data_IF_208554280388
#
_entry.id   IF_208554280388
#
_cell.length_a   1.000
_cell.length_b   1.000
_cell.length_c   1.000
_cell.angle_alpha   90.00
_cell.angle_beta   90.00
_cell.angle_gamma   90.00
#
_symmetry.space_group_name_H-M   'P 1'
#
loop_
_entity.id
_entity.type
_entity.pdbx_description
1 polymer ?
#
# COMPACT_ATOMS: atom_id res chain seq x y z
N UNK A 1 -18.71 -28.64 25.69
CA UNK A 1 -18.57 -27.40 24.45
C UNK A 1 -17.65 -26.52 24.96
N UNK A 2 -16.32 -27.02 24.20
CA UNK A 2 -14.84 -26.13 24.69
C UNK A 2 -14.73 -24.79 24.06
N UNK A 3 -14.45 -23.71 24.96
CA UNK A 3 -14.48 -22.39 24.42
C UNK A 3 -12.63 -22.12 24.96
N UNK A 4 -12.52 -22.93 23.55
CA UNK A 4 -10.67 -22.86 23.26
C UNK A 4 -10.36 -21.16 23.39
N UNK A 5 -10.21 -20.55 24.06
CA UNK A 5 -9.83 -19.21 23.67
C UNK A 5 -8.48 -19.31 23.71
N UNK A 6 -7.95 -18.99 22.36
CA UNK A 6 -6.09 -18.69 22.53
C UNK A 6 -5.92 -17.62 23.32
N UNK A 7 -5.74 -17.47 24.23
CA UNK A 7 -5.01 -16.37 25.16
C UNK A 7 -3.75 -16.42 24.44
N UNK A 8 -2.82 -15.67 23.97
CA UNK A 8 -1.49 -15.53 23.03
C UNK A 8 -0.66 -15.35 24.06
N UNK A 9 0.02 -15.81 24.38
CA UNK A 9 1.35 -15.88 25.62
C UNK A 9 2.02 -14.83 25.36
N UNK A 10 2.49 -14.42 26.29
CA UNK A 10 2.95 -12.70 26.19
C UNK A 10 4.41 -12.40 25.06
N UNK A 11 4.73 -13.99 24.80
CA UNK A 11 6.23 -13.60 23.97
C UNK A 11 5.38 -14.10 22.64
N UNK A 12 4.36 -14.90 22.49
CA UNK A 12 3.46 -14.58 21.18
C UNK A 12 2.77 -13.28 20.41
N UNK A 13 2.72 -12.54 21.36
CA UNK A 13 2.12 -10.76 21.60
C UNK A 13 2.72 -9.98 21.10
N UNK A 14 4.14 -9.64 21.80
CA UNK A 14 5.81 -9.53 21.47
C UNK A 14 6.35 -9.82 20.32
N UNK A 15 6.44 -10.67 19.94
CA UNK A 15 6.62 -11.31 18.38
C UNK A 15 5.65 -10.91 17.39
N UNK A 16 4.63 -10.53 17.21
CA UNK A 16 3.36 -10.10 16.74
C UNK A 16 3.71 -8.38 16.35
N UNK A 17 3.63 -7.82 17.68
CA UNK A 17 4.42 -6.53 17.66
C UNK A 17 5.33 -6.10 17.10
N UNK A 18 6.35 -6.45 17.60
CA UNK A 18 7.97 -6.57 16.95
C UNK A 18 7.78 -6.97 14.81
N UNK A 19 7.12 -7.94 14.53
CA UNK A 19 6.83 -8.40 13.14
C UNK A 19 6.14 -7.01 12.32
N UNK A 20 4.57 -6.64 13.03
CA UNK A 20 3.87 -4.96 12.75
C UNK A 20 4.49 -4.22 12.61
N UNK A 21 5.89 -3.54 13.74
CA UNK A 21 6.42 -2.82 13.89
C UNK A 21 7.49 -2.77 12.57
N UNK A 22 8.52 -4.23 12.34
CA UNK A 22 9.44 -4.15 11.48
C UNK A 22 8.63 -3.89 9.68
N UNK A 23 7.41 -4.47 9.77
CA UNK A 23 6.78 -4.19 8.76
C UNK A 23 6.16 -2.72 8.10
N UNK A 24 5.45 -2.03 9.59
CA UNK A 24 5.50 -0.52 8.92
C UNK A 24 6.48 0.59 8.80
N UNK A 25 7.96 -0.06 9.34
CA UNK A 25 9.23 0.73 8.67
C UNK A 25 9.79 0.13 7.77
N UNK A 26 8.88 -0.50 6.60
CA UNK A 26 9.15 -1.67 4.96
C UNK A 26 9.10 0.18 4.47
N UNK A 27 10.18 -0.07 3.81
CA UNK A 27 10.15 0.85 2.98
C UNK A 27 9.91 -0.14 1.22
N UNK A 28 8.85 0.28 0.44
CA UNK A 28 8.54 -0.82 -0.61
C UNK A 28 8.04 -0.10 -2.17
N UNK A 29 8.69 -0.30 -2.89
CA UNK A 29 7.27 -0.10 -4.00
C UNK A 29 5.85 -0.03 -4.32
N UNK A 30 5.54 0.65 -5.26
CA UNK A 30 3.73 0.75 -5.07
C UNK A 30 3.55 -0.65 -5.72
N UNK A 31 4.53 -1.38 -6.68
CA UNK A 31 4.24 -3.01 -7.38
C UNK A 31 4.35 -3.86 -6.30
N UNK A 32 5.39 -3.94 -5.36
CA UNK A 32 5.78 -4.68 -4.43
C UNK A 32 5.02 -4.78 -3.27
N UNK A 33 4.82 -3.52 -2.79
CA UNK A 33 3.39 -3.26 -2.09
C UNK A 33 2.18 -3.92 -2.39
N UNK A 34 1.66 -3.79 -3.71
CA UNK A 34 -0.12 -4.42 -3.88
C UNK A 34 0.76 -5.93 -4.05
N UNK A 35 1.60 -6.82 -4.74
CA UNK A 35 2.57 -8.32 -4.81
C UNK A 35 1.83 -8.85 -3.77
N UNK A 36 2.38 -8.15 -2.51
CA UNK A 36 2.38 -8.44 -0.96
C UNK A 36 1.58 -8.25 -0.33
N UNK A 37 0.17 -7.99 -0.46
CA UNK A 37 -0.75 -7.37 0.34
C UNK A 37 -2.17 -8.25 0.02
N UNK A 38 -2.43 -8.26 1.37
CA UNK A 38 -3.91 -8.89 0.53
C UNK A 38 -5.01 -7.85 -0.44
N UNK A 39 -5.73 -8.14 -1.15
CA UNK A 39 -6.58 -6.95 -1.39
C UNK A 39 -7.99 -7.09 -1.02
N UNK A 40 -8.07 -5.72 -0.83
CA UNK A 40 -9.74 -5.79 -0.29
C UNK A 40 -10.34 -5.64 -2.23
N UNK A 41 -11.51 -6.20 -1.55
CA UNK A 41 -12.89 -5.11 -2.80
C UNK A 41 -12.27 -3.51 -3.72
N UNK A 42 -12.11 -3.26 -3.04
CA UNK A 42 -11.52 -1.36 -3.35
C UNK A 42 -10.28 -1.68 -4.71
N UNK A 43 -9.43 -2.50 -4.62
CA UNK A 43 -8.43 -2.70 -5.60
C UNK A 43 -8.79 -3.88 -6.32
N UNK A 44 -9.83 -4.53 -6.01
CA UNK A 44 -10.33 -5.87 -7.10
C UNK A 44 -11.05 -4.80 -7.80
N UNK A 45 -11.92 -4.04 -7.69
CA UNK A 45 -12.75 -2.93 -7.95
C UNK A 45 -12.30 -1.85 -9.17
N UNK A 46 -10.47 -1.84 -8.78
CA UNK A 46 -9.92 -0.63 -9.06
C UNK A 46 -9.52 -1.02 -11.04
N UNK A 47 -9.08 -2.39 -10.23
CA UNK A 47 -8.19 -3.62 -11.81
C UNK A 47 -9.30 -3.99 -12.88
N UNK A 48 -10.65 -3.75 -12.79
CA UNK A 48 -11.70 -3.71 -13.52
C UNK A 48 -11.99 -2.51 -14.52
N UNK A 49 -11.51 -1.15 -13.75
CA UNK A 49 -11.11 0.17 -14.33
C UNK A 49 -9.97 0.43 -15.19
N UNK A 50 -9.08 0.39 -14.60
CA UNK A 50 -7.33 0.14 -14.75
C UNK A 50 -6.41 -0.88 -15.08
N UNK A 51 -5.86 -0.72 -16.34
CA UNK A 51 -4.40 -1.77 -16.46
C UNK A 51 -3.41 -2.26 -15.45
N UNK A 52 -3.60 -1.56 -14.75
CA UNK A 52 -2.13 -1.08 -13.79
C UNK A 52 -2.28 -0.05 -12.88
N UNK A 53 -1.14 -0.04 -11.76
CA UNK A 53 -0.91 1.02 -10.54
C UNK A 53 -0.65 2.47 -10.93
N UNK A 54 -0.59 2.79 -12.19
CA UNK A 54 0.18 4.07 -12.85
C UNK A 54 -1.16 5.32 -12.48
N UNK A 55 -2.41 4.81 -12.57
CA UNK A 55 -3.02 6.12 -12.15
C UNK A 55 -3.65 6.25 -10.78
N UNK A 56 -3.18 4.88 -9.74
CA UNK A 56 -2.95 4.87 -8.23
C UNK A 56 -1.83 5.68 -7.58
N UNK A 57 -0.76 5.78 -8.47
CA UNK A 57 0.62 6.18 -7.70
C UNK A 57 0.70 7.84 -8.68
N UNK A 58 -0.26 8.42 -9.56
CA UNK A 58 -0.66 9.29 -9.16
C UNK A 58 -1.35 10.19 -8.24
N UNK A 59 -3.02 9.44 -8.37
CA UNK A 59 -3.72 9.83 -7.07
C UNK A 59 -2.83 9.91 -5.78
N UNK A 60 -2.08 8.83 -5.42
CA UNK A 60 -0.99 8.75 -3.91
C UNK A 60 -0.46 9.93 -4.08
N UNK A 61 0.24 10.92 -5.37
CA UNK A 61 1.00 12.01 -5.56
C UNK A 61 0.04 13.22 -4.92
N UNK A 62 -0.92 13.12 -5.84
CA UNK A 62 -2.08 14.44 -5.96
C UNK A 62 -2.79 14.07 -4.36
N UNK A 63 -2.94 13.35 -3.01
CA UNK A 63 -3.05 13.48 -2.26
C UNK A 63 -2.04 13.23 -1.53
N UNK A 64 -0.75 13.80 -1.47
CA UNK A 64 0.33 14.22 -0.97
C UNK A 64 0.73 13.23 0.39
N UNK A 65 0.67 11.75 -0.37
CA UNK A 65 0.80 10.87 -0.02
C UNK A 65 3.21 10.79 -0.28
N UNK A 66 3.81 10.77 1.13
CA UNK A 66 5.20 11.06 1.00
C UNK A 66 5.58 9.85 0.44
N UNK A 67 6.63 10.13 -0.69
CA UNK A 67 7.59 9.39 -1.29
C UNK A 67 8.67 9.19 -0.37
N UNK A 68 9.03 8.32 -0.61
CA UNK A 68 10.61 7.93 0.65
C UNK A 68 12.03 8.40 -0.30
N UNK A 69 11.50 7.90 -1.45
CA UNK A 69 12.53 8.10 -2.66
C UNK A 69 11.61 9.28 -3.31
N UNK A 70 12.21 10.45 -3.56
CA UNK A 70 12.00 11.92 -4.66
C UNK A 70 13.06 11.45 -5.16
N UNK A 71 12.97 11.57 -6.33
CA UNK A 71 13.66 11.24 -7.82
C UNK A 71 14.81 12.54 -7.44
N UNK A 72 15.84 12.42 -7.46
CA UNK A 72 17.50 13.04 -8.01
C UNK A 72 17.22 12.78 -9.52
N UNK A 73 16.80 13.65 -10.06
CA UNK A 73 16.87 13.71 -11.59
C UNK A 73 18.51 13.60 -11.92
N UNK A 74 18.88 12.18 -12.13
CA UNK A 74 20.40 12.41 -12.57
C UNK A 74 20.06 12.62 -13.93
N UNK A 75 20.70 13.32 -14.74
CA UNK A 75 20.85 13.29 -16.43
C UNK A 75 20.84 12.04 -17.18
N UNK A 76 20.56 11.14 -16.96
CA UNK A 76 20.39 9.45 -17.63
C UNK A 76 19.41 8.76 -17.69
N UNK A 77 18.22 9.67 -17.85
CA UNK A 77 17.27 9.13 -17.86
C UNK A 77 16.69 7.73 -17.26
N UNK A 78 17.48 7.35 -16.01
CA UNK A 78 17.25 6.31 -15.19
C UNK A 78 15.49 6.14 -14.16
N UNK A 79 14.37 5.66 -15.02
CA UNK A 79 13.12 5.81 -14.24
C UNK A 79 13.31 4.63 -12.91
N UNK A 80 13.39 5.62 -11.77
CA UNK A 80 13.46 5.12 -10.55
C UNK A 80 12.22 4.99 -9.94
N UNK A 81 11.53 3.77 -9.63
CA UNK A 81 9.87 3.29 -9.37
C UNK A 81 10.00 3.98 -7.71
N UNK A 82 8.98 4.79 -7.70
CA UNK A 82 8.79 6.00 -6.84
C UNK A 82 8.38 4.25 -5.30
N UNK A 83 9.35 4.69 -3.95
CA UNK A 83 9.34 3.68 -2.71
C UNK A 83 8.60 4.84 -2.09
N UNK A 84 7.41 3.90 -0.96
CA UNK A 84 6.92 4.65 0.07
C UNK A 84 6.69 3.87 1.49
N UNK A 85 7.01 4.17 2.35
CA UNK A 85 6.64 3.45 3.67
C UNK A 85 4.91 2.61 3.63
N UNK A 86 5.70 1.61 4.08
CA UNK A 86 4.11 0.71 3.65
C UNK A 86 2.98 1.12 4.56
N UNK A 87 3.31 1.66 5.94
CA UNK A 87 2.34 1.70 6.55
C UNK A 87 1.17 2.87 6.04
N UNK A 88 1.91 3.63 5.30
CA UNK A 88 1.42 4.47 4.46
C UNK A 88 0.38 3.69 3.32
N UNK A 89 0.31 3.25 2.30
CA UNK A 89 -0.01 2.08 1.45
C UNK A 89 -0.96 1.57 1.78
N UNK A 90 -0.77 1.23 2.56
CA UNK A 90 -1.82 0.16 3.63
C UNK A 90 -2.71 0.66 3.96
N UNK A 91 -2.49 2.06 4.69
CA UNK A 91 -3.77 3.07 4.19
C UNK A 91 -4.41 3.58 3.09
N UNK A 92 -3.27 4.82 3.06
CA UNK A 92 -3.89 5.66 1.55
C UNK A 92 -4.46 4.66 0.09
N UNK A 93 -3.35 3.26 -0.22
CA UNK A 93 -3.87 2.85 -1.22
C UNK A 93 -5.08 2.59 -1.78
N UNK A 94 -5.89 1.73 -1.02
CA UNK A 94 -7.28 1.60 -0.94
C UNK A 94 -8.33 2.45 -0.96
N UNK A 95 -7.79 3.13 -0.01
CA UNK A 95 -8.78 5.16 -0.27
C UNK A 95 -8.56 5.51 -1.90
N UNK A 96 -7.29 5.45 -2.11
CA UNK A 96 -6.97 6.15 -3.68
C UNK A 96 -7.67 5.58 -4.44
N UNK A 97 -7.60 3.95 -4.50
CA UNK A 97 -7.97 3.04 -5.62
C UNK A 97 -9.43 3.63 -5.87
N UNK A 98 -10.65 3.78 -4.63
CA UNK A 98 -12.17 4.28 -4.60
C UNK A 98 -11.66 5.22 -5.05
N UNK A 99 -10.89 6.21 -4.54
CA UNK A 99 -11.02 7.79 -5.29
C UNK A 99 -11.09 7.57 -6.82
N UNK A 100 -10.10 6.77 -7.20
CA UNK A 100 -9.86 6.52 -8.91
C UNK A 100 -10.83 5.86 -9.87
N UNK A 101 -11.84 5.48 -8.46
CA UNK A 101 -13.10 4.53 -9.15
C UNK A 101 -13.94 5.62 -9.20
N UNK A 102 -14.33 6.05 -8.02
CA UNK A 102 -15.33 7.01 -8.48
C UNK A 102 -14.79 8.90 -9.57
N UNK A 103 -13.46 8.99 -9.60
CA UNK A 103 -13.50 10.00 -10.60
C UNK A 103 -13.67 8.81 -12.22
N UNK A 104 -13.68 7.93 -11.97
CA UNK A 104 -14.43 7.23 -13.38
C UNK A 104 -15.49 7.34 -13.53
N UNK A 105 -16.31 6.47 -12.93
CA UNK A 105 -17.64 6.79 -12.57
C UNK A 105 -18.55 8.41 -12.82
N UNK A 106 -18.06 8.95 -12.38
CA UNK A 106 -18.35 10.57 -12.75
C UNK A 106 -18.65 11.14 -13.69
N UNK A 107 -17.22 10.43 -14.50
CA UNK A 107 -16.67 10.86 -16.17
C UNK A 107 -17.89 10.00 -17.59
#
# INVERSE_FOLDING_TARGET
MDNCESTLTEVQLRKQQISVAKKAAEIVTLRQWYDSTTHGYELEEYFKHYSNLGRLGKELHKRGVKRVTELYEADNGVFVEATFVRSDLDLFGPLCAVACIFERVKN
#
